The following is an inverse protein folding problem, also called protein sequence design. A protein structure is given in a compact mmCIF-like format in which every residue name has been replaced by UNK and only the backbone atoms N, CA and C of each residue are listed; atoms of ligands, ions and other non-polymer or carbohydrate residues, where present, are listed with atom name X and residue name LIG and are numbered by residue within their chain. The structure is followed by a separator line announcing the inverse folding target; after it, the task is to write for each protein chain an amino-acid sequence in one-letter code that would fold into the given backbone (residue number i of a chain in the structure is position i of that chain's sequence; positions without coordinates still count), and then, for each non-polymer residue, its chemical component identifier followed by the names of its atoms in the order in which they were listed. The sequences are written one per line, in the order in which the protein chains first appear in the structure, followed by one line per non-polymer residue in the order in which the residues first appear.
data_IF_065508503388
#
_entry.id   IF_065508503388
#
_cell.length_a   1.000
_cell.length_b   1.000
_cell.length_c   1.000
_cell.angle_alpha   90.00
_cell.angle_beta   90.00
_cell.angle_gamma   90.00
#
_symmetry.space_group_name_H-M   'P 1'
#
loop_
_entity.id
_entity.type
_entity.pdbx_description
1 polymer ?
#
# COMPACT_ATOMS: atom_id res chain seq x y z
N UNK A 1 -7.16 12.41 8.69
CA UNK A 1 -6.51 10.92 8.60
C UNK A 1 -7.93 9.61 8.44
N UNK A 2 -7.85 8.85 7.99
CA UNK A 2 -9.32 8.13 8.09
C UNK A 2 -10.25 8.11 8.48
N UNK A 3 -11.41 7.96 7.57
CA UNK A 3 -12.75 7.70 7.68
C UNK A 3 -13.34 6.50 8.23
N UNK A 4 -14.07 6.51 9.38
CA UNK A 4 -14.64 4.98 9.70
C UNK A 4 -15.21 4.75 8.38
N UNK A 5 -14.86 3.32 7.68
CA UNK A 5 -15.16 2.38 6.77
C UNK A 5 -14.10 3.28 5.44
N UNK A 6 -13.18 3.77 5.67
CA UNK A 6 -12.39 4.16 4.40
C UNK A 6 -12.21 3.00 3.36
N UNK A 7 -11.77 1.78 4.06
CA UNK A 7 -11.23 0.84 3.24
C UNK A 7 -12.35 0.07 2.46
N UNK A 8 -13.59 0.85 2.56
CA UNK A 8 -14.52 -0.08 1.87
C UNK A 8 -14.51 0.82 0.40
N UNK A 9 -14.10 2.37 0.76
CA UNK A 9 -14.33 2.97 -0.66
C UNK A 9 -13.07 3.02 -1.37
N UNK A 10 -11.90 2.91 -1.06
CA UNK A 10 -10.73 2.95 -1.65
C UNK A 10 -10.03 1.57 -1.62
N UNK A 11 -9.93 0.79 -2.70
CA UNK A 11 -9.06 -1.05 -2.80
C UNK A 11 -8.05 -1.02 -2.04
N UNK A 12 -7.64 -2.33 -1.95
CA UNK A 12 -6.02 -2.21 -1.41
C UNK A 12 -5.55 -2.32 -2.71
N UNK A 13 -4.41 -1.66 -2.89
CA UNK A 13 -3.01 -1.65 -3.64
C UNK A 13 -2.38 -2.10 -3.23
N UNK A 14 -1.18 -3.30 -4.14
CA UNK A 14 -0.17 -3.24 -3.69
C UNK A 14 1.20 -2.86 -4.32
N UNK A 15 2.45 -2.50 -3.56
CA UNK A 15 2.75 -1.91 -4.04
C UNK A 15 3.93 -2.71 -5.48
N UNK A 16 4.05 -1.59 -6.54
CA UNK A 16 4.24 -2.39 -8.20
C UNK A 16 5.71 -3.48 -7.95
N UNK A 17 6.34 -4.35 -8.30
CA UNK A 17 7.19 -4.83 -8.00
C UNK A 17 7.99 -5.20 -9.41
N UNK A 18 9.44 -5.38 -9.26
CA UNK A 18 10.29 -5.54 -10.30
C UNK A 18 10.14 -7.12 -11.02
N UNK A 19 9.79 -7.84 -11.98
CA UNK A 19 9.43 -8.53 -12.85
C UNK A 19 10.75 -9.17 -11.88
N UNK A 20 10.04 -10.97 -11.80
CA UNK A 20 10.36 -11.62 -11.73
C UNK A 20 11.80 -12.51 -12.08
N UNK A 21 11.85 -12.56 -13.42
CA UNK A 21 12.95 -12.69 -14.53
C UNK A 21 13.85 -11.79 -13.97
N UNK A 22 13.53 -10.92 -14.08
CA UNK A 22 14.60 -9.57 -13.72
C UNK A 22 14.95 -9.83 -12.27
N UNK A 23 14.55 -9.36 -11.42
CA UNK A 23 14.95 -9.81 -9.81
C UNK A 23 15.84 -10.95 -9.83
N UNK A 24 15.93 -12.10 -10.31
CA UNK A 24 16.66 -13.22 -9.47
C UNK A 24 17.89 -13.02 -10.12
N UNK A 25 18.43 -11.92 -10.97
CA UNK A 25 19.56 -11.77 -11.14
C UNK A 25 20.68 -10.91 -10.39
N UNK A 26 20.19 -10.63 -9.38
CA UNK A 26 20.34 -9.67 -8.45
C UNK A 26 20.08 -9.61 -7.16
N UNK A 27 20.27 -8.53 -6.04
CA UNK A 27 19.65 -8.21 -4.72
C UNK A 27 19.66 -6.98 -4.29
N UNK A 28 19.18 -6.54 -5.18
CA UNK A 28 18.64 -5.14 -5.35
C UNK A 28 17.04 -4.73 -4.72
N UNK A 29 16.30 -4.44 -4.29
CA UNK A 29 15.08 -3.63 -3.96
C UNK A 29 14.33 -3.81 -5.38
N UNK A 30 13.22 -4.82 -4.92
CA UNK A 30 12.47 -5.27 -5.79
C UNK A 30 10.79 -4.58 -6.07
N UNK A 31 10.49 -4.07 -4.72
CA UNK A 31 9.41 -3.55 -4.48
C UNK A 31 9.85 -1.68 -4.84
N UNK A 32 8.79 -1.19 -5.54
CA UNK A 32 8.64 0.21 -5.67
C UNK A 32 7.20 0.85 -5.39
N UNK A 33 7.79 2.12 -4.68
CA UNK A 33 6.69 3.04 -3.95
C UNK A 33 5.89 3.62 -4.98
N UNK A 34 4.28 3.23 -4.26
CA UNK A 34 3.31 3.61 -4.86
C UNK A 34 3.60 5.55 -5.09
N UNK A 35 3.10 5.77 -6.33
CA UNK A 35 3.09 7.33 -6.71
C UNK A 35 2.11 7.87 -4.93
N UNK A 36 2.64 9.75 -4.99
CA UNK A 36 2.43 10.07 -3.38
C UNK A 36 -0.03 10.01 -3.30
N UNK A 37 0.14 9.72 -4.69
CA UNK A 37 -1.39 9.90 -5.18
C UNK A 37 -2.12 8.73 -4.16
N UNK A 38 -1.38 7.28 -4.74
CA UNK A 38 -1.86 5.94 -4.16
C UNK A 38 -1.57 5.68 -2.53
N UNK A 39 -0.19 6.11 -2.56
CA UNK A 39 -0.33 6.24 -1.28
C UNK A 39 -1.28 7.07 -0.20
N UNK A 40 -1.68 8.38 -0.47
CA UNK A 40 -2.61 9.01 0.34
C UNK A 40 -4.09 7.85 0.12
N UNK A 41 -4.24 7.71 -0.81
CA UNK A 41 -5.61 6.58 -1.29
C UNK A 41 -5.38 5.39 0.21
N UNK A 42 -4.00 4.92 0.03
CA UNK A 42 -3.64 3.67 0.89
C UNK A 42 -4.12 4.32 2.19
N UNK A 43 -3.64 5.28 3.34
CA UNK A 43 -3.53 5.95 4.00
C UNK A 43 -4.79 6.05 4.48
N UNK A 44 -5.66 6.50 3.63
CA UNK A 44 -7.67 6.94 3.79
C UNK A 44 -8.20 5.84 3.95
N UNK A 45 -7.73 4.36 3.61
CA UNK A 45 -8.29 2.87 4.39
C UNK A 45 -8.62 2.95 6.27
N UNK A 46 -7.26 3.39 6.75
CA UNK A 46 -7.16 3.73 7.93
C UNK A 46 -8.65 3.90 8.65
N UNK A 47 -9.44 3.56 10.14
CA UNK A 47 -10.62 3.64 10.31
C UNK A 47 -10.78 4.29 11.73
N UNK A 48 -8.93 4.64 12.19
CA UNK A 48 -9.14 5.04 13.43
C UNK A 48 -10.15 4.57 14.26
N UNK A 49 -9.34 3.13 14.29
CA UNK A 49 -9.97 2.13 15.43
C UNK A 49 -10.31 2.55 17.22
N UNK A 50 -9.75 3.34 17.16
CA UNK A 50 -9.54 3.70 19.22
C UNK A 50 -8.72 2.72 19.40
N UNK A 51 -8.91 1.27 19.69
CA UNK A 51 -7.79 0.16 20.20
C UNK A 51 -7.47 -0.68 19.30
N UNK A 52 -6.54 -0.25 17.81
CA UNK A 52 -6.09 -0.68 17.12
C UNK A 52 -5.86 -2.28 16.99
N UNK A 53 -5.99 -3.02 16.09
CA UNK A 53 -5.83 -4.72 16.09
C UNK A 53 -4.64 -4.33 14.56
N UNK A 54 -4.69 -3.73 14.23
CA UNK A 54 -4.15 -3.63 12.68
C UNK A 54 -2.93 -4.23 12.61
#
# INVERSE_FOLDING_TARGET
MGKVGGFLKHAREEAPERDAGERIRDHREFTRTLPVVGLSAQGARCMECGVPFC
#
